data_IF_251427424152
#
_entry.id   IF_251427424152
#
_cell.length_a   1.000
_cell.length_b   1.000
_cell.length_c   1.000
_cell.angle_alpha   90.00
_cell.angle_beta   90.00
_cell.angle_gamma   90.00
#
_symmetry.space_group_name_H-M   'P 1'
#
loop_
_entity.id
_entity.type
_entity.pdbx_description
1 polymer ?
#
# COMPACT_ATOMS: atom_id res chain seq x y z
N UNK A 1 -4.55 12.59 33.61
CA UNK A 1 -5.00 12.17 32.90
C UNK A 1 -4.60 10.55 32.16
N UNK A 2 -4.91 9.56 31.78
CA UNK A 2 -4.25 8.06 31.64
C UNK A 2 -4.15 8.45 30.41
N UNK A 3 -3.51 8.23 29.28
CA UNK A 3 -3.30 8.48 27.54
C UNK A 3 -3.69 7.26 27.12
N UNK A 4 -4.69 7.26 26.72
CA UNK A 4 -5.44 6.43 25.91
C UNK A 4 -3.98 5.65 24.84
N UNK A 5 -3.85 4.53 25.42
CA UNK A 5 -2.72 3.77 24.39
C UNK A 5 -3.44 4.28 22.98
N UNK A 6 -2.40 4.46 22.26
CA UNK A 6 -3.00 4.48 20.39
C UNK A 6 -3.29 2.84 19.98
N UNK A 7 -4.18 2.90 18.99
CA UNK A 7 -4.17 1.61 19.05
C UNK A 7 -3.47 0.90 17.73
N UNK A 8 -2.55 0.22 17.49
CA UNK A 8 -1.51 -0.50 16.30
C UNK A 8 -2.59 -0.29 15.20
N UNK A 9 -2.34 0.10 14.14
CA UNK A 9 -2.96 -0.12 12.85
C UNK A 9 -3.47 -1.19 12.44
N UNK A 10 -2.55 -2.43 12.78
CA UNK A 10 -2.56 -3.83 12.46
C UNK A 10 -3.78 -4.26 13.44
N UNK A 11 -4.00 -3.88 14.54
CA UNK A 11 -4.83 -4.50 15.33
C UNK A 11 -6.07 -3.91 15.13
N UNK A 12 -6.62 -2.41 15.16
CA UNK A 12 -8.07 -1.50 14.47
C UNK A 12 -8.33 -2.71 13.34
N UNK A 13 -7.14 -2.83 12.14
CA UNK A 13 -7.59 -3.83 10.98
C UNK A 13 -8.06 -5.01 11.16
N UNK A 14 -7.15 -5.67 12.04
CA UNK A 14 -7.78 -7.09 12.24
C UNK A 14 -8.94 -7.23 13.10
N UNK A 15 -9.49 -6.20 14.62
CA UNK A 15 -10.80 -6.23 14.60
C UNK A 15 -11.77 -6.08 13.52
N UNK A 16 -11.74 -5.29 12.59
CA UNK A 16 -12.44 -5.45 11.90
C UNK A 16 -13.27 -6.37 11.14
N UNK A 17 -11.65 -6.80 10.33
CA UNK A 17 -11.14 -8.38 9.78
C UNK A 17 -12.50 -9.29 10.40
N UNK A 18 -11.97 -9.27 11.50
CA UNK A 18 -12.66 -10.26 12.26
C UNK A 18 -14.19 -10.42 12.56
N UNK A 19 -14.73 -9.20 12.88
CA UNK A 19 -15.78 -8.79 12.53
C UNK A 19 -16.71 -8.99 11.19
N UNK A 20 -15.85 -9.18 10.34
CA UNK A 20 -16.51 -9.63 8.81
C UNK A 20 -16.51 -10.40 8.75
N UNK A 21 -15.66 -11.55 9.09
CA UNK A 21 -15.44 -12.94 9.31
C UNK A 21 -16.80 -13.76 10.21
N UNK A 22 -17.02 -13.39 11.16
CA UNK A 22 -17.96 -13.47 11.78
C UNK A 22 -19.94 -13.40 11.21
N UNK A 23 -19.47 -12.10 10.74
CA UNK A 23 -20.63 -11.64 9.56
C UNK A 23 -21.24 -12.12 8.46
N UNK A 24 -20.11 -12.34 7.39
CA UNK A 24 -20.05 -12.79 5.86
C UNK A 24 -18.90 -13.90 5.89
N UNK A 25 -18.38 -14.63 6.71
CA UNK A 25 -17.92 -15.86 6.29
C UNK A 25 -16.56 -15.11 5.45
N UNK A 26 -16.26 -16.07 4.12
CA UNK A 26 -15.59 -16.46 3.49
C UNK A 26 -16.12 -15.31 2.11
N UNK A 27 -17.42 -14.87 2.28
CA UNK A 27 -17.99 -14.37 0.98
C UNK A 27 -17.50 -12.58 1.55
N UNK A 28 -16.52 -12.34 3.00
CA UNK A 28 -16.27 -10.85 3.24
C UNK A 28 -14.99 -10.14 1.98
N UNK A 29 -15.12 -10.89 1.12
CA UNK A 29 -13.96 -10.22 -0.08
C UNK A 29 -14.56 -10.29 -1.21
N UNK A 30 -14.17 -9.06 -1.76
CA UNK A 30 -13.25 -8.17 -1.58
C UNK A 30 -14.62 -7.57 -0.77
N UNK A 31 -13.54 -6.56 0.41
CA UNK A 31 -14.62 -5.59 1.41
C UNK A 31 -14.58 -4.61 0.61
N UNK A 32 -16.28 -4.78 0.80
CA UNK A 32 -16.75 -3.17 0.66
C UNK A 32 -16.75 -2.74 2.07
N UNK A 33 -15.31 -1.41 1.53
CA UNK A 33 -14.67 -0.41 2.25
C UNK A 33 -16.17 0.51 2.60
N UNK A 34 -16.75 1.21 1.46
CA UNK A 34 -17.86 2.00 1.71
C UNK A 34 -18.59 1.86 2.49
N UNK A 35 -19.29 0.96 2.91
CA UNK A 35 -20.32 0.20 3.51
C UNK A 35 -20.11 -0.16 4.86
N UNK A 36 -18.83 -0.85 5.02
CA UNK A 36 -17.85 -1.26 6.39
C UNK A 36 -17.35 -0.24 6.80
N UNK A 37 -17.07 1.47 6.03
CA UNK A 37 -16.55 2.69 6.72
C UNK A 37 -18.19 3.62 7.42
N UNK A 38 -18.86 3.24 6.99
CA UNK A 38 -20.25 4.02 7.43
C UNK A 38 -20.75 2.81 8.34
N UNK A 39 -21.02 1.96 8.31
CA UNK A 39 -21.61 1.16 9.27
C UNK A 39 -20.79 0.96 10.60
N UNK A 40 -19.18 0.52 10.62
CA UNK A 40 -18.40 0.93 11.72
C UNK A 40 -18.94 2.60 12.42
N UNK A 41 -18.97 3.33 12.01
CA UNK A 41 -19.09 4.75 12.24
C UNK A 41 -20.03 5.02 12.93
N UNK A 42 -21.54 4.45 12.47
CA UNK A 42 -22.35 4.50 13.04
C UNK A 42 -22.75 4.67 14.65
N UNK A 43 -21.61 3.99 15.02
CA UNK A 43 -21.32 3.59 16.33
C UNK A 43 -20.77 4.73 17.17
N UNK A 44 -20.51 6.04 16.59
CA UNK A 44 -19.55 7.08 16.97
C UNK A 44 -20.65 8.04 17.31
N UNK A 45 -20.55 8.88 18.01
CA UNK A 45 -21.07 10.57 18.20
C UNK A 45 -21.01 11.35 16.71
N UNK A 46 -19.74 11.31 16.09
CA UNK A 46 -18.89 11.35 14.54
C UNK A 46 -18.94 10.91 13.75
N UNK A 47 -20.01 10.13 13.08
CA UNK A 47 -19.96 9.30 12.10
C UNK A 47 -19.18 9.55 11.13
N UNK A 48 -19.08 9.03 9.53
CA UNK A 48 -19.39 9.32 8.34
C UNK A 48 -20.16 9.32 7.89
N UNK A 49 -20.57 10.61 7.60
CA UNK A 49 -22.26 10.72 7.34
C UNK A 49 -21.77 10.83 5.13
N UNK A 50 -20.50 11.11 4.30
CA UNK A 50 -20.27 10.76 3.40
C UNK A 50 -19.00 10.51 2.59
N UNK A 51 -19.12 9.40 1.95
CA UNK A 51 -18.15 8.96 0.88
C UNK A 51 -18.11 9.64 -0.26
N UNK A 52 -17.49 10.37 -1.62
CA UNK A 52 -17.97 10.72 -2.38
C UNK A 52 -16.84 10.90 -3.14
N UNK A 53 -16.65 10.04 -4.49
CA UNK A 53 -15.61 10.67 -5.55
C UNK A 53 -15.75 11.93 -6.11
N UNK A 54 -14.72 12.44 -6.57
CA UNK A 54 -14.88 14.03 -7.11
C UNK A 54 -13.31 14.47 -8.01
N UNK A 55 -13.51 15.42 -8.87
CA UNK A 55 -12.16 15.51 -9.59
C UNK A 55 -11.44 16.64 -7.69
N UNK A 56 -9.99 16.08 -7.95
CA UNK A 56 -9.59 16.30 -6.76
C UNK A 56 -8.08 16.92 -6.92
N UNK A 57 -8.13 18.23 -7.67
CA UNK A 57 -6.15 17.85 -8.65
C UNK A 57 -5.47 18.28 -7.24
N UNK A 58 -4.49 16.87 -7.74
CA UNK A 58 -3.37 17.06 -6.71
C UNK A 58 -3.63 16.11 -5.41
N UNK A 59 -4.76 15.45 -4.98
CA UNK A 59 -4.91 14.86 -4.20
C UNK A 59 -5.49 13.60 -4.35
N UNK A 60 -4.98 12.59 -3.83
CA UNK A 60 -6.20 11.19 -3.93
C UNK A 60 -6.86 11.08 -2.79
N UNK A 61 -7.22 11.33 -1.94
CA UNK A 61 -8.22 11.15 -0.61
C UNK A 61 -8.19 12.75 -0.01
N UNK A 62 -9.42 12.26 0.68
CA UNK A 62 -8.88 13.54 2.17
C UNK A 62 -10.27 13.20 3.16
N UNK A 63 -10.20 12.81 4.40
CA UNK A 63 -11.12 12.69 5.81
C UNK A 63 -11.42 14.56 5.84
N UNK A 64 -12.25 14.72 5.87
CA UNK A 64 -12.88 16.06 6.30
C UNK A 64 -14.12 16.26 7.53
N UNK A 65 -13.54 17.14 8.16
CA UNK A 65 -14.80 17.02 8.88
C UNK A 65 -15.80 17.79 8.14
N UNK A 66 -17.40 17.58 8.40
CA UNK A 66 -18.63 18.75 7.95
C UNK A 66 -18.78 20.20 8.87
N UNK A 67 -19.23 20.68 7.87
CA UNK A 67 -19.04 22.29 8.17
C UNK A 67 -19.65 22.58 9.24
N UNK A 68 -21.24 21.71 9.31
CA UNK A 68 -22.04 22.29 10.10
C UNK A 68 -22.58 21.36 11.21
N UNK A 69 -22.32 20.31 11.49
CA UNK A 69 -22.78 19.28 12.71
C UNK A 69 -21.13 18.26 12.45
N UNK A 70 -21.23 17.24 13.95
CA UNK A 70 -20.56 16.18 14.28
C UNK A 70 -20.40 15.01 13.17
N UNK A 71 -19.57 15.22 11.95
CA UNK A 71 -19.85 14.37 10.89
C UNK A 71 -18.22 14.52 9.82
N UNK A 72 -18.36 13.41 9.67
CA UNK A 72 -16.73 13.05 8.70
C UNK A 72 -17.49 12.58 7.27
N UNK A 73 -16.48 13.33 6.17
CA UNK A 73 -16.20 13.13 4.84
C UNK A 73 -15.21 12.16 4.80
N UNK A 74 -15.35 11.48 3.72
CA UNK A 74 -14.58 11.03 2.88
C UNK A 74 -14.73 11.34 1.75
N UNK A 75 -13.68 12.07 0.97
CA UNK A 75 -13.76 12.33 -0.64
C UNK A 75 -12.31 11.74 -1.24
N UNK A 76 -12.42 11.65 -2.32
CA UNK A 76 -11.89 10.45 -3.09
C UNK A 76 -11.79 11.01 -4.80
N UNK A 77 -10.36 11.25 -5.43
CA UNK A 77 -10.21 10.92 -6.84
C UNK A 77 -10.94 10.36 -7.59
N UNK A 78 -12.04 10.43 -8.19
CA UNK A 78 -12.52 9.04 -8.70
C UNK A 78 -12.49 8.91 -10.56
N UNK A 79 -10.69 9.18 -10.38
CA UNK A 79 -9.99 9.05 -11.95
C UNK A 79 -10.42 7.46 -12.29
N UNK A 80 -10.99 7.19 -13.55
CA UNK A 80 -11.37 5.50 -14.27
C UNK A 80 -10.03 4.50 -14.27
N UNK A 81 -8.60 4.99 -14.20
CA UNK A 81 -7.78 4.87 -14.69
C UNK A 81 -7.59 3.98 -13.60
N UNK A 82 -7.67 4.31 -12.27
CA UNK A 82 -6.83 3.93 -10.88
C UNK A 82 -7.68 3.24 -10.02
N UNK A 83 -9.17 2.43 -10.67
CA UNK A 83 -10.35 1.99 -9.43
C UNK A 83 -9.59 0.80 -8.62
N UNK A 84 -8.49 0.21 -8.76
CA UNK A 84 -7.93 -0.33 -7.30
C UNK A 84 -7.03 0.83 -6.38
N UNK A 85 -6.82 1.84 -6.69
CA UNK A 85 -6.25 2.74 -6.29
C UNK A 85 -7.42 3.63 -4.98
N UNK A 86 -8.77 3.53 -5.92
CA UNK A 86 -9.71 4.55 -4.96
C UNK A 86 -9.77 3.52 -3.74
N UNK A 87 -9.74 1.75 -3.93
CA UNK A 87 -10.00 1.27 -2.95
C UNK A 87 -9.49 1.77 -1.35
N UNK A 88 -8.06 1.61 -1.68
CA UNK A 88 -7.14 1.74 -1.04
C UNK A 88 -7.14 3.40 -0.29
N UNK A 89 -7.52 4.16 -1.27
CA UNK A 89 -7.44 5.78 -0.74
C UNK A 89 -8.68 5.78 0.11
N UNK A 90 -9.95 4.94 0.26
CA UNK A 90 -10.94 4.85 1.20
C UNK A 90 -10.66 4.46 2.25
N UNK A 91 -9.75 3.24 2.27
CA UNK A 91 -9.75 2.49 3.43
C UNK A 91 -8.13 2.98 3.94
N UNK A 92 -7.75 3.64 3.43
CA UNK A 92 -6.71 4.39 4.06
C UNK A 92 -7.22 6.03 4.82
N UNK A 93 -8.03 6.65 4.24
CA UNK A 93 -9.04 7.66 4.95
C UNK A 93 -9.50 6.99 6.12
N UNK A 94 -10.55 5.86 6.15
CA UNK A 94 -10.74 5.02 6.32
C UNK A 94 -10.12 5.06 8.31
N UNK A 95 -9.11 4.65 7.81
CA UNK A 95 -7.45 4.52 8.73
C UNK A 95 -7.54 5.92 9.62
N UNK A 96 -7.40 6.79 8.96
CA UNK A 96 -7.06 8.12 9.67
C UNK A 96 -8.50 8.49 10.76
N UNK A 97 -9.32 8.01 10.11
CA UNK A 97 -11.04 8.23 11.27
C UNK A 97 -10.85 7.23 12.03
N UNK A 98 -10.19 6.01 12.55
CA UNK A 98 -9.95 5.18 13.07
C UNK A 98 -9.01 5.52 13.99
N UNK A 99 -7.90 5.87 13.61
CA UNK A 99 -6.91 5.97 14.39
C UNK A 99 -6.39 7.06 15.05
N UNK A 100 -7.01 8.57 14.11
CA UNK A 100 -6.13 9.70 14.14
C UNK A 100 -7.16 10.69 13.95
N UNK A 101 -8.46 10.53 13.83
CA UNK A 101 -9.67 11.86 13.75
C UNK A 101 -9.54 12.19 15.09
N UNK A 102 -9.44 13.86 15.50
CA UNK A 102 -10.01 14.33 16.61
C UNK A 102 -11.60 13.96 16.45
N UNK A 103 -12.00 13.50 17.72
CA UNK A 103 -13.59 13.49 18.32
C UNK A 103 -14.37 14.69 18.11
N UNK A 104 -15.34 14.78 17.00
CA UNK A 104 -16.35 15.86 17.01
C UNK A 104 -17.48 15.50 18.23
N UNK A 105 -17.55 16.52 18.49
CA UNK A 105 -18.74 16.64 19.31
C UNK A 105 -19.95 18.32 19.02
N UNK A 106 -20.98 18.09 19.72
CA UNK A 106 -22.24 19.48 19.35
C UNK A 106 -21.45 20.78 19.95
N UNK A 107 -20.36 20.70 21.04
CA UNK A 107 -20.06 21.60 21.56
C UNK A 107 -19.01 22.81 20.89
N UNK A 108 -18.25 21.73 19.73
CA UNK A 108 -17.95 22.11 18.86
C UNK A 108 -18.49 23.05 17.70
N UNK A 109 -19.79 22.91 17.53
CA UNK A 109 -20.92 23.36 16.59
C UNK A 109 -21.74 24.06 17.15
N UNK A 110 -21.25 25.07 18.38
CA UNK A 110 -22.49 25.50 19.09
C UNK A 110 -22.62 26.82 18.13
N UNK A 111 -21.90 27.87 17.65
CA UNK A 111 -21.88 28.92 16.64
C UNK A 111 -22.94 28.16 14.84
N UNK A 112 -23.32 27.08 15.20
CA UNK A 112 -23.72 26.88 13.76
C UNK A 112 -22.58 26.13 12.81
N UNK A 113 -21.57 26.27 12.92
CA UNK A 113 -20.03 26.27 12.25
C UNK A 113 -18.96 25.13 12.73
N UNK A 114 -18.10 24.89 12.61
CA UNK A 114 -16.85 24.00 13.13
C UNK A 114 -16.28 25.07 13.96
N UNK A 115 -16.01 25.71 15.36
CA UNK A 115 -15.39 26.24 15.64
C UNK A 115 -13.77 26.25 15.99
N UNK A 116 -13.52 25.05 15.85
CA UNK A 116 -11.74 24.81 15.87
C UNK A 116 -11.05 24.62 14.48
N UNK A 117 -9.95 25.45 14.37
CA UNK A 117 -9.09 24.65 13.42
C UNK A 117 -9.40 23.36 13.71
N UNK A 118 -10.20 22.47 12.50
CA UNK A 118 -9.42 21.36 12.46
C UNK A 118 -8.22 20.90 10.98
N UNK A 119 -7.08 21.20 11.38
CA UNK A 119 -6.34 20.74 10.77
C UNK A 119 -5.50 19.75 10.02
N UNK A 120 -6.37 18.39 10.47
CA UNK A 120 -6.51 17.63 10.29
C UNK A 120 -7.47 17.86 8.29
N UNK A 121 -6.42 17.78 7.67
CA UNK A 121 -6.51 17.47 6.00
C UNK A 121 -5.23 16.90 6.13
N UNK A 122 -5.74 15.21 5.08
CA UNK A 122 -4.09 14.59 4.64
C UNK A 122 -3.65 15.98 3.42
N UNK A 123 -2.02 16.30 4.06
CA UNK A 123 -2.24 17.03 3.44
C UNK A 123 -0.84 16.03 2.49
N UNK A 124 -0.27 16.31 1.23
CA UNK A 124 0.68 15.84 0.72
C UNK A 124 1.55 15.94 1.47
N UNK A 125 2.41 14.82 2.20
CA UNK A 125 3.82 14.84 2.65
C UNK A 125 4.88 15.59 1.59
N UNK A 126 5.01 17.26 1.91
CA UNK A 126 6.09 18.30 1.57
C UNK A 126 7.53 17.42 1.73
N UNK A 127 8.61 18.13 1.30
CA UNK A 127 9.63 17.20 1.73
C UNK A 127 10.33 18.00 2.73
N UNK A 128 9.69 18.70 3.02
CA UNK A 128 10.42 19.64 4.15
C UNK A 128 10.64 19.90 5.62
N UNK A 129 11.27 19.29 5.88
CA UNK A 129 12.19 19.20 7.17
C UNK A 129 11.11 19.16 8.94
N UNK A 130 10.11 19.12 8.70
CA UNK A 130 9.14 19.02 10.05
C UNK A 130 8.05 18.49 9.44
N UNK A 131 7.69 17.12 10.30
CA UNK A 131 6.65 16.78 11.33
C UNK A 131 6.91 14.93 10.93
N UNK A 132 7.41 14.21 11.42
CA UNK A 132 8.30 12.82 11.89
C UNK A 132 6.37 12.59 12.19
N UNK A 133 5.74 13.13 13.14
CA UNK A 133 4.50 13.12 13.46
C UNK A 133 3.34 12.81 12.23
N UNK A 134 3.35 13.28 11.20
CA UNK A 134 2.96 13.29 10.00
C UNK A 134 2.91 12.76 9.21
N UNK A 135 4.43 11.59 9.09
CA UNK A 135 4.91 10.82 8.44
C UNK A 135 4.46 10.04 8.90
N UNK A 136 4.36 9.55 10.67
CA UNK A 136 3.41 8.11 11.05
C UNK A 136 1.99 8.19 11.20
N UNK A 137 1.57 8.90 10.94
CA UNK A 137 -0.04 8.71 10.87
C UNK A 137 -0.25 8.77 9.21
N UNK A 138 0.39 8.94 8.13
CA UNK A 138 0.34 8.55 6.40
C UNK A 138 0.95 6.92 6.88
N UNK A 139 1.85 6.81 7.69
CA UNK A 139 2.08 5.24 7.45
C UNK A 139 1.15 4.01 8.56
N UNK A 140 0.92 4.61 9.78
CA UNK A 140 -0.06 4.22 10.32
C UNK A 140 -1.47 3.74 9.81
N UNK A 141 -1.74 4.55 8.49
CA UNK A 141 -3.18 4.58 7.48
C UNK A 141 -2.81 3.88 6.72
N UNK A 142 -1.74 4.05 6.02
CA UNK A 142 -1.38 2.92 5.28
C UNK A 142 -1.39 1.46 4.98
N UNK A 143 -0.28 1.11 6.86
CA UNK A 143 -0.66 0.00 6.93
C UNK A 143 -2.02 -0.62 7.90
N UNK A 144 -2.89 0.31 8.29
CA UNK A 144 -4.43 -0.07 8.46
C UNK A 144 -5.17 -0.52 7.06
N UNK A 145 -4.76 0.19 6.26
CA UNK A 145 -5.96 -0.13 4.73
C UNK A 145 -4.68 -0.85 4.02
N UNK A 146 -3.53 -1.15 3.96
CA UNK A 146 -3.33 -2.99 3.32
C UNK A 146 -3.10 -4.15 4.51
N UNK A 147 -3.61 -3.92 5.82
CA UNK A 147 -4.46 -4.54 7.03
C UNK A 147 -6.16 -5.13 6.35
N UNK A 148 -6.77 -4.10 6.22
CA UNK A 148 -8.39 -4.36 6.25
C UNK A 148 -8.80 -4.97 4.74
N UNK A 149 -7.90 -4.55 3.98
CA UNK A 149 -8.06 -5.12 2.30
C UNK A 149 -7.48 -6.17 2.04
N UNK A 150 -6.92 -6.88 3.01
CA UNK A 150 -5.73 -7.38 2.46
C UNK A 150 -4.77 -8.04 4.08
N UNK A 151 -5.94 -8.85 5.01
CA UNK A 151 -5.94 -9.46 6.30
C UNK A 151 -4.34 -10.78 5.98
N UNK A 152 -3.45 -10.25 6.82
CA UNK A 152 -2.49 -10.91 6.43
C UNK A 152 -2.74 -12.54 6.98
N UNK A 153 -3.46 -13.28 7.55
CA UNK A 153 -3.69 -14.57 7.87
C UNK A 153 -4.58 -15.45 6.65
N UNK A 154 -5.44 -14.44 6.11
CA UNK A 154 -6.05 -14.82 4.66
C UNK A 154 -4.86 -15.00 3.66
N UNK A 155 -4.34 -13.70 3.92
CA UNK A 155 -3.37 -13.56 2.54
C UNK A 155 -2.43 -14.74 2.45
N UNK A 156 -1.66 -14.85 3.69
CA UNK A 156 -0.96 -16.17 4.19
C UNK A 156 -1.47 -17.30 3.41
N UNK A 157 -2.86 -17.63 3.60
CA UNK A 157 -3.23 -18.79 3.40
C UNK A 157 -3.74 -19.04 2.31
N UNK A 158 -3.28 -17.68 1.06
CA UNK A 158 -3.51 -17.56 -0.36
C UNK A 158 -2.39 -18.20 -1.20
N UNK A 159 -1.61 -17.48 -0.54
CA UNK A 159 0.04 -17.50 -1.17
C UNK A 159 0.87 -18.49 -0.70
N UNK A 160 0.61 -19.49 0.51
CA UNK A 160 1.42 -20.80 1.30
C UNK A 160 2.63 -21.13 0.33
N UNK A 161 3.52 -20.48 0.34
CA UNK A 161 4.75 -20.79 -0.06
C UNK A 161 4.80 -21.46 -1.89
N UNK A 162 3.98 -20.51 -2.14
CA UNK A 162 4.01 -20.59 -3.42
C UNK A 162 4.92 -19.77 -4.73
N UNK A 163 5.73 -20.22 -5.65
CA UNK A 163 6.55 -19.39 -6.04
C UNK A 163 5.52 -18.14 -6.97
N UNK A 164 5.44 -16.74 -6.62
CA UNK A 164 4.57 -16.12 -7.81
C UNK A 164 4.74 -15.97 -8.56
N UNK A 165 3.83 -16.66 -9.14
CA UNK A 165 2.96 -16.83 -11.11
C UNK A 165 2.35 -15.33 -11.25
N UNK A 166 1.71 -15.38 -12.57
CA UNK A 166 0.66 -14.95 -12.81
C UNK A 166 -0.80 -15.04 -12.07
N UNK A 167 -0.75 -16.31 -12.11
CA UNK A 167 -2.30 -16.77 -11.57
C UNK A 167 -1.98 -16.87 -10.46
N UNK A 168 -1.10 -17.01 -9.43
CA UNK A 168 -1.56 -16.38 -7.94
C UNK A 168 -1.97 -14.99 -7.66
N UNK A 169 -0.66 -14.08 -8.61
CA UNK A 169 -0.73 -12.68 -8.83
C UNK A 169 -2.73 -12.30 -8.94
N UNK A 170 -2.80 -12.92 -10.11
CA UNK A 170 -4.12 -12.25 -10.39
C UNK A 170 -5.39 -12.97 -9.42
N UNK A 171 -5.53 -14.21 -9.11
CA UNK A 171 -6.03 -14.68 -7.99
C UNK A 171 -5.95 -13.89 -6.15
N UNK A 172 -5.52 -13.47 -6.55
CA UNK A 172 -5.12 -12.02 -4.70
C UNK A 172 -5.54 -11.34 -5.32
N UNK A 173 -5.06 -10.82 -6.48
CA UNK A 173 -5.92 -9.07 -7.11
C UNK A 173 -7.50 -8.97 -7.37
N UNK A 174 -7.99 -10.59 -6.97
CA UNK A 174 -9.19 -11.00 -7.72
C UNK A 174 -10.49 -10.90 -6.26
N UNK A 175 -9.23 -11.87 -5.70
CA UNK A 175 -10.12 -12.23 -4.05
C UNK A 175 -10.09 -10.61 -3.24
N UNK A 176 -9.01 -9.89 -3.40
CA UNK A 176 -9.38 -8.89 -2.81
C UNK A 176 -9.25 -7.29 -3.37
N UNK A 177 -9.40 -7.46 -4.37
CA UNK A 177 -9.72 -6.53 -5.92
C UNK A 177 -9.22 -5.75 -5.44
N UNK A 178 -7.85 -5.57 -4.94
CA UNK A 178 -6.46 -4.54 -4.88
C UNK A 178 -5.84 -4.19 -6.37
N UNK A 179 -4.91 -3.30 -6.93
CA UNK A 179 -4.18 -3.19 -7.39
C UNK A 179 -2.97 -4.18 -7.35
N UNK A 180 -2.05 -4.65 -8.66
CA UNK A 180 -1.31 -5.47 -8.82
C UNK A 180 0.09 -5.25 -7.65
N UNK A 181 0.30 -4.51 -8.23
CA UNK A 181 1.55 -3.44 -7.11
C UNK A 181 0.82 -3.59 -5.53
N UNK A 182 -0.26 -3.31 -5.05
CA UNK A 182 -0.69 -3.55 -3.78
C UNK A 182 -0.39 -4.81 -3.47
N UNK A 183 -0.95 -5.85 -3.99
CA UNK A 183 -0.77 -7.39 -3.96
C UNK A 183 1.08 -7.23 -3.93
N UNK A 184 1.40 -7.22 -4.90
CA UNK A 184 2.85 -7.29 -4.41
C UNK A 184 4.08 -7.08 -3.34
N UNK A 185 3.54 -5.53 -3.57
CA UNK A 185 3.73 -5.09 -2.22
C UNK A 185 3.41 -6.03 -0.40
N UNK A 186 2.30 -6.44 -0.49
CA UNK A 186 1.89 -6.98 0.91
C UNK A 186 2.72 -8.20 0.56
N UNK A 187 2.74 -8.63 -0.76
CA UNK A 187 3.88 -10.11 -0.41
C UNK A 187 4.87 -10.11 -0.29
N UNK A 188 5.62 -8.92 -0.42
CA UNK A 188 7.67 -8.62 -0.51
C UNK A 188 7.28 -7.84 1.23
N UNK A 189 6.08 -7.98 1.58
CA UNK A 189 6.53 -7.05 3.04
C UNK A 189 6.28 -8.27 4.23
N UNK A 190 5.72 -9.50 3.95
CA UNK A 190 5.44 -10.66 4.54
C UNK A 190 6.59 -12.00 4.21
N UNK A 191 6.77 -12.58 2.75
CA UNK A 191 7.25 -13.20 2.42
C UNK A 191 8.96 -13.55 3.25
N UNK A 192 8.93 -14.61 3.57
CA UNK A 192 10.10 -15.03 4.26
C UNK A 192 11.31 -15.44 3.09
N UNK A 193 10.61 -15.69 1.70
CA UNK A 193 11.81 -15.76 0.59
C UNK A 193 12.93 -14.51 0.52
N UNK A 194 13.92 -14.54 -0.12
CA UNK A 194 14.72 -13.71 -0.60
C UNK A 194 13.85 -12.81 -2.13
N UNK A 195 13.02 -12.20 -1.54
CA UNK A 195 12.64 -11.47 -2.59
C UNK A 195 12.74 -10.02 -3.20
N UNK A 196 12.96 -8.83 -4.52
CA UNK A 196 12.69 -7.97 -4.48
C UNK A 196 11.57 -7.70 -5.05
N UNK A 197 10.72 -6.56 -5.16
CA UNK A 197 9.60 -5.78 -6.54
C UNK A 197 10.57 -4.49 -6.61
N UNK A 198 10.37 -4.28 -7.91
CA UNK A 198 11.13 -3.11 -8.56
C UNK A 198 9.88 -2.49 -9.59
N UNK A 199 9.35 -1.29 -9.15
CA UNK A 199 9.15 0.34 -10.57
C UNK A 199 9.99 0.68 -11.45
N UNK A 200 9.68 0.78 -12.30
CA UNK A 200 10.97 1.20 -13.49
C UNK A 200 9.70 2.12 -14.02
N UNK A 201 10.29 3.26 -15.08
CA UNK A 201 10.15 3.89 -15.58
C UNK A 201 11.20 4.41 -16.40
N UNK A 202 11.05 4.52 -17.78
CA UNK A 202 12.25 5.25 -19.09
C UNK A 202 13.67 4.22 -18.76
N UNK A 203 13.48 2.72 -18.62
CA UNK A 203 14.64 2.16 -17.28
C UNK A 203 15.42 1.95 -16.25
N UNK A 204 14.54 3.19 -15.64
CA UNK A 204 15.36 3.56 -14.70
C UNK A 204 13.84 3.17 -12.97
N UNK A 205 14.60 2.33 -12.10
CA UNK A 205 13.79 2.16 -11.21
C UNK A 205 13.75 3.64 -10.51
N UNK A 206 12.27 3.75 -10.37
CA UNK A 206 11.27 5.07 -9.58
C UNK A 206 11.31 4.67 -7.94
N UNK A 207 11.71 3.45 -7.99
CA UNK A 207 11.28 2.65 -6.62
C UNK A 207 10.95 1.08 -6.51
N UNK A 208 11.99 0.49 -5.64
CA UNK A 208 11.84 -0.71 -5.05
C UNK A 208 11.39 -1.34 -3.65
N UNK A 209 11.39 -2.29 -3.37
CA UNK A 209 11.30 -2.91 -2.23
C UNK A 209 11.42 -4.41 -2.35
N UNK A 210 12.61 -4.64 -0.74
CA UNK A 210 12.89 -6.14 -0.78
C UNK A 210 12.09 -6.28 0.64
N UNK A 211 12.26 -8.04 0.53
CA UNK A 211 11.99 -8.45 1.74
C UNK A 211 12.80 -8.38 3.05
N UNK A 212 12.42 -8.42 4.01
CA UNK A 212 13.16 -8.51 5.32
C UNK A 212 14.40 -9.68 5.06
N UNK A 213 14.08 -10.80 4.33
CA UNK A 213 15.31 -11.71 3.65
C UNK A 213 16.10 -11.20 2.55
N UNK A 214 16.13 -10.81 2.24
CA UNK A 214 16.46 -10.04 0.92
C UNK A 214 17.22 -8.77 1.20
N UNK A 215 17.06 -7.71 2.00
CA UNK A 215 17.44 -6.78 2.90
C UNK A 215 18.83 -7.29 3.50
N UNK A 216 18.16 -7.86 4.48
CA UNK A 216 19.79 -8.57 5.27
C UNK A 216 20.29 -9.33 4.53
N UNK A 217 20.39 -9.77 3.62
CA UNK A 217 21.55 -10.16 2.31
C UNK A 217 22.00 -9.64 1.30
N UNK A 218 21.42 -7.65 1.54
CA UNK A 218 22.64 -7.07 0.75
C UNK A 218 21.84 -7.01 -0.66
N UNK A 219 20.51 -7.01 -0.75
CA UNK A 219 19.74 -6.78 -1.73
C UNK A 219 18.67 -5.56 -1.65
N UNK A 220 19.42 -4.38 -2.31
CA UNK A 220 18.93 -3.16 -1.84
C UNK A 220 18.56 -2.33 -3.56
N UNK A 221 17.32 -1.93 -3.26
CA UNK A 221 16.82 -0.96 -4.96
C UNK A 221 16.88 0.17 -4.28
N UNK A 222 17.32 0.99 -5.03
CA UNK A 222 17.87 2.52 -4.85
C UNK A 222 16.58 3.16 -6.30
N UNK A 223 16.18 4.04 -5.97
CA UNK A 223 15.72 5.27 -7.03
C UNK A 223 16.53 5.69 -7.44
N UNK A 224 16.64 5.59 -9.17
CA UNK A 224 17.52 6.24 -9.98
C UNK A 224 18.41 4.74 -10.28
N UNK A 225 18.00 3.99 -9.82
CA UNK A 225 19.05 2.58 -10.17
C UNK A 225 18.88 2.00 -11.92
N UNK A 226 19.87 2.19 -12.66
CA UNK A 226 19.67 1.37 -14.51
C UNK A 226 18.94 0.15 -13.98
N UNK A 227 18.09 -0.20 -15.00
CA UNK A 227 17.21 -1.39 -15.02
C UNK A 227 18.35 -1.74 -16.34
N UNK A 228 18.60 -3.08 -15.91
CA UNK A 228 19.80 -4.16 -16.83
C UNK A 228 18.95 -3.98 -17.85
N UNK A 229 19.79 -4.34 -19.17
CA UNK A 229 19.59 -4.20 -20.19
C UNK A 229 19.02 -5.57 -20.84
N UNK A 230 19.41 -6.44 -20.38
CA UNK A 230 19.16 -7.82 -20.17
C UNK A 230 18.01 -8.11 -19.58
N UNK A 231 17.59 -7.44 -18.25
CA UNK A 231 16.33 -7.65 -17.58
C UNK A 231 15.21 -7.81 -18.63
N UNK A 232 14.12 -8.71 -18.21
CA UNK A 232 12.81 -9.10 -18.97
C UNK A 232 12.18 -8.08 -19.05
N UNK A 233 11.72 -7.24 -18.71
CA UNK A 233 11.03 -5.70 -18.72
C UNK A 233 12.15 -4.87 -19.58
N UNK A 234 13.45 -5.11 -19.78
CA UNK A 234 14.18 -4.24 -20.57
C UNK A 234 13.97 -4.69 -21.70
N UNK A 235 14.17 -6.51 -22.27
CA UNK A 235 13.99 -6.84 -23.32
C UNK A 235 13.23 -6.25 -24.21
N UNK A 236 11.60 -7.02 -23.28
CA UNK A 236 10.48 -6.61 -23.81
C UNK A 236 9.73 -5.50 -23.69
N UNK A 237 10.68 -4.48 -23.53
CA UNK A 237 9.57 -3.15 -23.37
C UNK A 237 9.04 -2.61 -24.23
N UNK A 238 8.87 -3.01 -25.27
CA UNK A 238 7.10 -3.19 -26.85
C UNK A 238 6.11 -3.79 -26.30
N UNK A 239 6.45 -4.92 -25.45
CA UNK A 239 5.29 -6.09 -25.15
C UNK A 239 4.45 -5.10 -24.07
N UNK A 240 3.29 -5.44 -23.49
CA UNK A 240 2.35 -5.30 -22.48
C UNK A 240 1.84 -6.28 -21.89
N UNK A 241 1.38 -5.87 -20.58
CA UNK A 241 0.76 -7.38 -19.53
C UNK A 241 2.05 -7.87 -19.43
N UNK A 242 1.52 -9.13 -18.74
CA UNK A 242 3.05 -9.86 -18.12
C UNK A 242 3.63 -10.44 -19.17
N UNK A 243 5.00 -10.38 -19.10
CA UNK A 243 5.58 -11.07 -20.17
C UNK A 243 5.73 -12.72 -20.14
N UNK A 244 5.89 -13.38 -18.95
CA UNK A 244 5.41 -14.70 -18.84
C UNK A 244 4.70 -14.99 -17.73
N UNK A 245 4.43 -16.10 -17.94
CA UNK A 245 3.09 -17.04 -17.00
C UNK A 245 3.82 -17.09 -15.75
N UNK A 246 5.01 -18.02 -15.66
CA UNK A 246 6.00 -18.34 -14.58
C UNK A 246 7.13 -17.80 -14.71
N UNK A 247 7.71 -17.42 -13.10
CA UNK A 247 9.10 -16.76 -13.07
C UNK A 247 10.46 -16.89 -14.33
N UNK A 248 11.00 -16.39 -14.99
CA UNK A 248 12.11 -16.76 -15.86
C UNK A 248 13.37 -16.87 -15.34
N UNK A 249 13.97 -18.45 -15.25
CA UNK A 249 15.28 -18.37 -14.42
C UNK A 249 16.46 -17.45 -15.24
N UNK A 250 16.63 -16.67 -14.51
CA UNK A 250 17.97 -15.34 -15.11
C UNK A 250 19.37 -15.80 -14.67
N UNK A 251 20.60 -16.16 -15.54
CA UNK A 251 21.85 -16.12 -14.96
C UNK A 251 22.46 -15.41 -14.12
N UNK A 252 24.12 -15.24 -13.20
CA UNK A 252 24.46 -14.26 -12.56
C UNK A 252 24.86 -13.36 -13.74
N UNK A 253 25.05 -12.25 -13.35
CA UNK A 253 25.49 -11.26 -14.62
C UNK A 253 23.96 -10.39 -14.70
N UNK A 254 23.03 -10.73 -14.36
CA UNK A 254 22.10 -9.86 -15.37
C UNK A 254 21.61 -8.14 -14.25
N UNK A 255 21.31 -8.89 -12.82
CA UNK A 255 20.93 -8.63 -11.78
C UNK A 255 21.95 -7.98 -10.83
N UNK A 256 22.82 -7.20 -10.75
CA UNK A 256 23.88 -6.75 -9.81
C UNK A 256 23.63 -6.08 -8.74
N UNK A 257 23.68 -6.33 -7.24
CA UNK A 257 23.31 -5.96 -6.53
C UNK A 257 24.75 -5.73 -5.37
N UNK A 258 24.30 -4.86 -4.05
CA UNK A 258 25.77 -4.82 -3.21
C UNK A 258 26.83 -6.17 -3.10
N UNK A 259 25.71 -7.45 -2.68
CA UNK A 259 26.25 -8.12 -2.34
C UNK A 259 26.80 -8.97 -3.59
N UNK A 260 26.88 -8.55 -4.55
CA UNK A 260 27.23 -9.11 -6.22
C UNK A 260 25.79 -9.57 -6.66
N UNK A 261 26.04 -9.99 -7.95
CA UNK A 261 25.11 -10.47 -9.24
C UNK A 261 25.02 -12.36 -8.91
N UNK A 262 24.06 -12.70 -8.61
CA UNK A 262 23.43 -14.04 -8.72
C UNK A 262 22.48 -15.08 -9.49
N UNK A 263 22.07 -15.77 -9.95
CA UNK A 263 21.08 -16.32 -9.89
C UNK A 263 19.57 -16.01 -10.17
N UNK A 264 18.81 -15.56 -10.09
CA UNK A 264 17.33 -15.05 -10.00
C UNK A 264 16.59 -15.31 -10.82
N UNK A 265 15.27 -15.67 -10.23
CA UNK A 265 14.16 -16.03 -11.16
C UNK A 265 13.43 -14.76 -10.94
N UNK A 266 12.81 -14.01 -12.20
CA UNK A 266 12.04 -13.13 -13.01
C UNK A 266 11.16 -13.09 -13.31
N UNK A 267 9.93 -12.50 -12.82
CA UNK A 267 8.44 -12.29 -12.87
C UNK A 267 8.36 -10.71 -13.68
N UNK A 268 7.72 -10.39 -14.84
CA UNK A 268 7.84 -8.72 -14.91
C UNK A 268 6.63 -8.59 -15.70
N UNK A 269 6.21 -7.30 -15.97
CA UNK A 269 5.33 -7.19 -16.52
C UNK A 269 5.76 -5.71 -17.01
N UNK A 270 4.84 -5.28 -18.18
CA UNK A 270 4.85 -4.06 -18.98
C UNK A 270 3.04 -3.50 -18.45
N UNK A 271 3.62 -2.16 -18.05
CA UNK A 271 2.20 -1.22 -18.02
C UNK A 271 1.70 -0.95 -19.51
N UNK A 272 0.16 -0.96 -19.25
CA UNK A 272 -0.94 -0.57 -20.65
C UNK A 272 -0.58 0.73 -20.87
N UNK A 273 -0.88 1.58 -19.76
CA UNK A 273 -1.91 2.78 -19.65
C UNK A 273 0.13 3.91 -18.94
N UNK A 274 0.68 3.06 -18.53
CA UNK A 274 1.39 4.43 -17.32
C UNK A 274 2.82 4.17 -17.50
N UNK A 275 3.36 4.06 -19.03
CA UNK A 275 4.77 3.62 -19.20
C UNK A 275 5.59 3.47 -18.09
N UNK A 276 5.25 2.42 -17.32
CA UNK A 276 5.99 1.55 -15.95
C UNK A 276 5.67 0.52 -16.54
N UNK A 277 7.01 -0.62 -15.53
CA UNK A 277 7.32 -1.62 -15.43
C UNK A 277 7.44 -2.49 -13.89
N UNK A 278 6.98 -3.82 -14.19
CA UNK A 278 6.92 -4.11 -12.56
C UNK A 278 7.81 -5.82 -12.96
N UNK A 279 8.80 -5.12 -11.93
CA UNK A 279 9.68 -6.62 -11.85
C UNK A 279 9.61 -7.52 -10.25
N UNK A 280 9.65 -9.08 -10.32
CA UNK A 280 9.48 -9.56 -8.91
C UNK A 280 10.37 -9.93 -9.53
N UNK A 281 11.97 -10.15 -8.16
CA UNK A 281 12.89 -10.80 -8.48
C UNK A 281 12.83 -12.23 -7.27
N UNK A 282 12.77 -13.45 -7.30
CA UNK A 282 13.32 -14.62 -6.68
C UNK A 282 14.25 -14.87 -6.22
N UNK A 283 15.11 -14.48 -5.54
CA UNK A 283 16.21 -15.31 -5.15
C UNK A 283 16.49 -16.56 -4.39
N UNK A 284 17.24 -17.97 -4.51
CA UNK A 284 17.42 -18.83 -3.57
C UNK A 284 17.78 -18.56 -2.25
N UNK A 285 17.72 -19.14 -1.36
CA UNK A 285 18.04 -18.64 0.04
C UNK A 285 19.27 -18.50 0.33
N UNK A 286 19.93 -17.72 0.66
CA UNK A 286 21.74 -16.67 1.17
C UNK A 286 21.99 -18.16 2.17
N UNK A 287 23.18 -18.71 2.01
CA UNK A 287 23.77 -19.90 2.86
C UNK A 287 24.42 -19.17 3.90
N UNK A 288 24.40 -17.38 4.01
CA UNK A 288 24.99 -16.33 4.73
C UNK A 288 24.38 -15.40 5.15
N UNK A 289 23.64 -15.54 6.21
CA UNK A 289 22.59 -14.00 6.63
C UNK A 289 23.67 -13.35 7.37
N UNK A 290 24.11 -12.11 7.18
CA UNK A 290 24.69 -10.71 7.67
C UNK A 290 23.57 -10.45 8.90
N UNK A 291 24.00 -10.09 9.91
CA UNK A 291 22.67 -9.54 11.55
C UNK A 291 23.06 -7.88 10.86
N UNK A 292 22.79 -7.96 9.51
CA UNK A 292 22.07 -5.86 9.58
C UNK A 292 21.23 -5.65 10.65
N UNK A 293 21.66 -4.46 11.80
CA UNK A 293 20.55 -4.03 12.03
C UNK A 293 19.78 -3.44 11.52
N UNK A 294 18.62 -3.77 12.57
CA UNK A 294 17.40 -3.31 11.53
C UNK A 294 17.53 -1.14 11.76
N UNK A 295 17.82 -1.07 10.68
CA UNK A 295 17.18 -0.15 9.69
C UNK A 295 15.68 -0.27 9.62
N UNK A 296 14.50 0.80 10.14
CA UNK A 296 13.79 1.07 9.15
C UNK A 296 13.54 0.73 7.69
N UNK A 297 12.72 -0.49 7.26
CA UNK A 297 13.20 -0.33 5.49
C UNK A 297 12.43 0.86 5.40
N UNK A 298 14.12 1.80 4.58
CA UNK A 298 13.26 3.34 3.55
C UNK A 298 12.17 3.15 3.33
N UNK A 299 11.54 3.89 3.89
CA UNK A 299 10.09 4.71 3.60
C UNK A 299 9.02 4.46 2.35
N UNK A 300 7.64 4.40 2.98
CA UNK A 300 6.51 3.93 2.45
C UNK A 300 5.86 5.06 1.61
N UNK A 301 6.10 6.11 2.63
CA UNK A 301 5.48 7.76 2.39
C UNK A 301 6.35 8.55 0.70
N UNK A 302 7.24 8.24 0.88
CA UNK A 302 7.54 8.63 -1.25
C UNK A 302 6.97 7.93 -1.68
N UNK A 303 6.52 6.70 -1.84
CA UNK A 303 6.08 6.49 -3.65
C UNK A 303 4.91 6.75 -3.54
N UNK A 304 4.07 6.93 -3.07
CA UNK A 304 2.45 7.35 -3.56
C UNK A 304 2.56 8.67 -4.43
N UNK A 305 3.58 9.60 -3.60
CA UNK A 305 3.81 11.14 -4.67
C UNK A 305 4.61 10.91 -5.67
N UNK A 306 6.03 9.68 -5.66
CA UNK A 306 5.86 9.76 -6.98
C UNK A 306 5.47 9.33 -8.48
N UNK A 307 4.44 9.48 -8.64
CA UNK A 307 3.38 9.41 -9.33
C UNK A 307 3.01 10.65 -9.54
N UNK A 308 3.10 11.77 -8.99
CA UNK A 308 2.84 13.00 -8.81
C UNK A 308 3.93 13.87 -9.73
N UNK A 309 5.45 13.58 -10.16
CA UNK A 309 6.44 14.25 -10.81
C UNK A 309 6.75 13.85 -12.48
N UNK A 310 5.53 13.33 -12.88
CA UNK A 310 5.45 13.82 -14.41
C UNK A 310 4.52 14.09 -14.81
#
# INVERSE_FOLDING_TARGET
MVGEKRKPPQQEANRLSIMLRHVLGEGRFPVDIEDLAREVSRNNEDPIGKIVGGDLPGFEGMLRPHRKRPEWHIVYNDDPRYRGRTRFTIAHEFGHYQLHRPILSSRDYSTGHLKRECDFQCKPLRPSAWDEGERQREEEADTFASFLLMPLDDFRAQVNGEEVTVDLLHHVIDRYGVSLTAACRKWIDFTNKRAVMVIARDGFAKWGRASKSAYKSGIFVRPGMPIPGDALAAVCSDERGFLSKNPVSRPSGIWDFSRGSEPVRELAMVSEFLDMSLTILQFDDAIDSQDIEEEEPWDACDQFQSDRRS
#
